data_IF_105720602723
#
_entry.id   IF_105720602723
#
_cell.length_a   1.000
_cell.length_b   1.000
_cell.length_c   1.000
_cell.angle_alpha   90.00
_cell.angle_beta   90.00
_cell.angle_gamma   90.00
#
_symmetry.space_group_name_H-M   'P 1'
#
loop_
_entity.id
_entity.type
_entity.pdbx_description
1 polymer ?
#
# COMPACT_ATOMS: atom_id res chain seq x y z
N UNK A 1 6.34 27.89 9.97
CA UNK A 1 6.68 27.28 9.49
C UNK A 1 8.48 26.55 9.42
N UNK A 2 8.88 25.39 9.79
CA UNK A 2 10.25 24.84 9.99
C UNK A 2 10.41 25.26 8.80
N UNK A 3 11.62 25.46 8.45
CA UNK A 3 12.56 24.99 7.08
C UNK A 3 13.41 24.02 7.30
N UNK A 4 13.51 23.24 6.37
CA UNK A 4 14.83 22.38 6.70
C UNK A 4 16.31 22.57 5.68
N UNK A 5 16.75 22.29 6.47
CA UNK A 5 17.93 22.62 5.14
C UNK A 5 18.65 20.96 4.50
N UNK A 6 18.29 21.07 3.39
CA UNK A 6 18.35 20.14 2.71
C UNK A 6 19.62 20.03 1.65
N UNK A 7 20.68 19.21 1.26
CA UNK A 7 21.48 19.19 0.89
C UNK A 7 21.51 18.66 -0.59
N UNK A 8 21.28 19.35 -1.66
CA UNK A 8 21.06 19.26 -3.07
C UNK A 8 22.23 19.08 -3.67
N UNK A 9 22.61 18.00 -4.68
CA UNK A 9 23.62 17.44 -5.65
C UNK A 9 23.25 17.69 -6.67
N UNK A 10 24.17 18.28 -7.99
CA UNK A 10 23.85 18.31 -8.79
C UNK A 10 24.02 16.86 -9.69
N UNK A 11 23.02 16.36 -10.65
CA UNK A 11 23.32 15.25 -11.52
C UNK A 11 24.55 15.45 -12.25
N UNK A 12 25.48 14.80 -12.28
CA UNK A 12 26.18 14.16 -13.41
C UNK A 12 25.97 14.50 -14.63
N UNK A 13 26.27 15.23 -15.39
CA UNK A 13 25.97 15.21 -16.93
C UNK A 13 27.00 15.01 -17.55
N UNK A 14 26.97 14.53 -19.21
CA UNK A 14 28.15 14.65 -19.64
C UNK A 14 27.65 14.92 -21.32
N UNK A 15 28.46 15.52 -22.06
CA UNK A 15 28.05 16.11 -23.70
C UNK A 15 28.95 16.03 -23.97
N UNK A 16 28.69 15.52 -25.50
CA UNK A 16 29.63 15.15 -26.15
C UNK A 16 29.66 16.36 -27.34
N UNK A 17 30.91 16.92 -27.19
CA UNK A 17 31.28 18.09 -28.51
C UNK A 17 31.87 18.28 -29.93
N UNK A 18 31.47 17.91 -30.60
CA UNK A 18 32.15 17.70 -32.01
C UNK A 18 32.73 18.94 -32.33
N UNK A 19 34.19 19.72 -32.40
CA UNK A 19 34.83 20.98 -32.91
C UNK A 19 36.06 20.56 -33.88
N UNK A 20 35.92 21.11 -34.67
CA UNK A 20 37.10 20.77 -36.06
C UNK A 20 37.72 19.79 -35.80
N UNK A 21 36.37 18.77 -36.32
CA UNK A 21 36.81 17.40 -36.20
C UNK A 21 37.34 16.50 -35.43
N UNK A 22 37.42 16.69 -34.13
CA UNK A 22 37.92 16.58 -33.03
C UNK A 22 36.44 16.38 -31.73
N UNK A 23 36.41 15.13 -31.15
CA UNK A 23 35.38 14.61 -30.50
C UNK A 23 35.76 15.20 -29.00
N UNK A 24 35.24 16.30 -28.54
CA UNK A 24 35.32 16.85 -27.03
C UNK A 24 34.74 16.26 -26.16
N UNK A 25 34.82 14.85 -25.33
CA UNK A 25 33.70 15.06 -23.51
C UNK A 25 33.78 16.24 -22.40
N UNK A 26 32.93 16.46 -22.46
CA UNK A 26 33.04 17.34 -21.42
C UNK A 26 31.98 17.49 -20.47
N UNK A 27 32.30 17.07 -18.98
CA UNK A 27 31.78 16.75 -17.64
C UNK A 27 31.32 18.01 -17.06
N UNK A 28 29.78 17.95 -16.65
CA UNK A 28 29.54 18.61 -15.86
C UNK A 28 30.07 18.59 -14.34
N UNK A 29 31.47 19.99 -13.70
CA UNK A 29 31.84 19.84 -12.50
C UNK A 29 30.38 19.23 -11.71
N UNK A 30 30.17 18.34 -10.42
CA UNK A 30 29.58 18.20 -9.29
C UNK A 30 29.47 19.71 -8.33
N UNK A 31 28.21 20.17 -8.41
CA UNK A 31 27.99 21.03 -7.45
C UNK A 31 27.31 20.65 -6.75
N UNK A 32 27.19 20.99 -5.17
CA UNK A 32 26.21 20.76 -4.24
C UNK A 32 26.22 22.00 -3.65
N UNK A 33 24.65 22.20 -2.77
CA UNK A 33 24.09 23.61 -2.15
C UNK A 33 23.06 23.16 -1.17
N UNK A 34 23.05 24.09 -0.25
CA UNK A 34 21.97 24.10 0.90
C UNK A 34 21.00 24.87 0.31
N UNK A 35 19.80 23.96 0.24
CA UNK A 35 18.81 24.57 -0.28
C UNK A 35 17.94 24.42 1.28
N UNK A 36 17.17 25.77 1.55
CA UNK A 36 15.92 25.41 2.75
C UNK A 36 14.37 25.35 1.54
N UNK A 37 13.90 24.02 2.86
CA UNK A 37 12.86 23.51 1.64
C UNK A 37 12.08 23.57 2.94
N UNK A 38 10.50 24.29 2.86
CA UNK A 38 9.90 24.48 3.60
C UNK A 38 9.42 22.60 4.45
N UNK A 39 9.69 22.38 5.97
CA UNK A 39 9.18 20.80 6.27
C UNK A 39 7.79 20.73 5.89
N UNK A 40 7.55 19.66 5.05
CA UNK A 40 6.51 18.77 4.32
C UNK A 40 6.25 17.99 6.04
N UNK A 41 6.48 17.54 6.65
CA UNK A 41 6.40 16.51 7.48
C UNK A 41 7.45 15.33 7.04
N UNK A 42 7.18 14.44 8.13
CA UNK A 42 7.75 12.62 7.63
C UNK A 42 7.30 12.14 6.39
N UNK A 43 8.43 12.11 5.43
CA UNK A 43 7.62 11.25 3.93
C UNK A 43 7.48 10.11 4.69
N UNK A 44 6.33 9.33 3.82
CA UNK A 44 5.27 8.19 3.75
C UNK A 44 4.53 8.22 5.23
N UNK A 45 4.24 9.23 5.97
CA UNK A 45 3.60 10.12 7.73
C UNK A 45 2.26 10.67 6.70
N UNK A 46 1.71 10.17 5.53
CA UNK A 46 0.25 10.70 5.36
C UNK A 46 -0.52 10.12 6.26
N UNK A 47 -1.61 10.37 6.73
CA UNK A 47 -2.85 10.13 7.50
C UNK A 47 -3.08 8.89 7.01
N UNK A 48 -2.49 7.60 8.24
CA UNK A 48 -2.27 6.63 7.98
C UNK A 48 -3.72 6.14 7.44
N UNK A 49 -4.12 5.34 5.68
CA UNK A 49 -5.09 5.17 5.18
C UNK A 49 -5.94 3.54 5.72
N UNK A 50 -5.00 3.82 6.68
CA UNK A 50 -5.82 1.80 7.45
C UNK A 50 -6.74 2.80 8.51
N UNK A 51 -7.94 2.76 7.84
CA UNK A 51 -9.62 2.71 8.65
C UNK A 51 -9.28 2.19 9.79
N UNK A 52 -10.06 3.41 10.84
CA UNK A 52 -9.75 2.55 12.73
C UNK A 52 -10.71 1.22 12.22
N UNK A 53 -9.70 0.24 12.86
CA UNK A 53 -10.16 -0.99 12.75
C UNK A 53 -10.74 -1.41 13.64
N UNK A 54 -12.15 -1.34 13.53
CA UNK A 54 -13.54 -1.91 14.40
C UNK A 54 -12.74 -3.25 15.23
N UNK A 55 -12.18 -3.18 16.72
CA UNK A 55 -12.04 -3.90 17.18
C UNK A 55 -12.81 -5.19 17.58
N UNK A 56 -12.25 -6.24 17.43
CA UNK A 56 -13.24 -7.58 17.87
C UNK A 56 -14.39 -8.38 16.71
N UNK A 57 -14.22 -7.63 14.97
CA UNK A 57 -15.23 -7.97 14.12
C UNK A 57 -14.77 -9.91 13.62
N UNK A 58 -13.73 -9.86 13.62
CA UNK A 58 -12.80 -11.28 13.30
C UNK A 58 -13.20 -12.76 14.36
N UNK A 59 -12.91 -11.62 15.72
CA UNK A 59 -13.10 -12.68 17.46
C UNK A 59 -14.73 -13.10 17.05
N UNK A 60 -15.74 -12.43 17.00
CA UNK A 60 -17.04 -12.05 16.79
C UNK A 60 -17.53 -13.85 16.05
N UNK A 61 -17.07 -13.31 15.15
CA UNK A 61 -17.32 -14.64 14.05
C UNK A 61 -16.48 -16.14 14.78
N UNK A 62 -15.16 -15.73 14.92
CA UNK A 62 -14.55 -16.83 15.77
C UNK A 62 -15.84 -18.00 16.74
N UNK A 63 -16.29 -16.51 17.68
CA UNK A 63 -16.55 -17.20 19.19
C UNK A 63 -18.11 -17.74 18.48
N UNK A 64 -18.76 -17.35 17.75
CA UNK A 64 -20.02 -17.84 16.73
C UNK A 64 -19.08 -19.60 16.47
N UNK A 65 -18.13 -19.73 15.85
CA UNK A 65 -17.80 -21.41 15.79
C UNK A 65 -17.36 -21.77 16.84
N UNK A 66 -17.53 -21.60 18.01
CA UNK A 66 -16.94 -22.30 19.44
C UNK A 66 -15.13 -21.61 19.51
N UNK A 67 -14.95 -21.00 18.97
CA UNK A 67 -13.68 -20.31 19.34
C UNK A 67 -12.96 -19.34 20.25
N UNK A 68 -11.93 -19.37 20.59
CA UNK A 68 -12.16 -17.82 21.98
C UNK A 68 -11.20 -16.90 20.94
N UNK A 69 -10.14 -17.47 19.93
CA UNK A 69 -9.55 -16.23 19.38
C UNK A 69 -9.95 -16.98 17.98
N UNK A 70 -9.30 -16.14 16.90
CA UNK A 70 -9.51 -16.56 15.47
C UNK A 70 -7.84 -17.55 15.32
N UNK A 71 -6.87 -17.16 16.07
CA UNK A 71 -5.42 -18.24 16.41
C UNK A 71 -6.14 -19.55 16.83
N UNK A 72 -6.75 -19.78 17.37
CA UNK A 72 -7.37 -21.30 18.20
C UNK A 72 -8.11 -21.60 17.12
N UNK A 73 -9.04 -21.55 15.72
CA UNK A 73 -9.29 -21.68 14.89
C UNK A 73 -8.46 -23.10 14.43
N UNK A 74 -8.42 -24.33 14.65
CA UNK A 74 -7.54 -25.44 13.77
C UNK A 74 -7.82 -25.30 12.11
N UNK A 75 -6.46 -26.05 11.59
CA UNK A 75 -6.82 -25.36 9.96
C UNK A 75 -7.34 -25.93 9.15
N UNK A 76 -7.95 -27.02 9.22
CA UNK A 76 -9.49 -27.94 8.64
C UNK A 76 -10.52 -26.49 8.89
N UNK A 77 -10.41 -25.85 9.47
CA UNK A 77 -12.04 -24.69 10.00
C UNK A 77 -11.69 -23.58 9.35
N UNK A 78 -10.52 -23.24 9.12
CA UNK A 78 -10.07 -21.50 8.49
C UNK A 78 -10.80 -21.55 7.31
N UNK A 79 -11.01 -22.19 6.44
CA UNK A 79 -12.23 -22.10 5.12
C UNK A 79 -13.33 -21.86 5.34
N UNK A 80 -13.85 -22.41 6.18
CA UNK A 80 -15.39 -22.62 6.57
C UNK A 80 -15.27 -21.18 7.78
N UNK A 81 -14.60 -20.46 8.34
CA UNK A 81 -14.38 -19.06 9.30
C UNK A 81 -14.07 -17.78 8.12
N UNK A 82 -13.76 -18.60 6.87
CA UNK A 82 -13.43 -17.77 5.84
C UNK A 82 -14.64 -17.29 5.08
N UNK A 83 -15.53 -18.01 4.85
CA UNK A 83 -16.34 -18.24 4.42
C UNK A 83 -17.43 -17.32 5.26
N UNK A 84 -17.92 -17.53 6.61
CA UNK A 84 -18.39 -17.29 8.07
C UNK A 84 -18.04 -15.32 7.25
N UNK A 85 -16.95 -15.47 7.95
CA UNK A 85 -16.31 -13.94 7.44
C UNK A 85 -16.92 -12.97 6.15
N UNK A 86 -16.65 -13.53 5.31
CA UNK A 86 -17.20 -12.71 3.94
C UNK A 86 -18.39 -12.77 3.96
N UNK A 87 -19.22 -13.85 4.45
CA UNK A 87 -20.58 -13.26 4.30
C UNK A 87 -21.41 -12.34 5.07
N UNK A 88 -21.02 -12.14 6.34
CA UNK A 88 -21.01 -11.61 7.24
C UNK A 88 -20.70 -10.05 7.05
N UNK A 89 -19.56 -9.52 6.31
CA UNK A 89 -19.01 -8.32 5.88
C UNK A 89 -18.92 -7.92 4.47
N UNK A 90 -18.85 -8.88 3.79
CA UNK A 90 -18.74 -8.88 2.38
C UNK A 90 -16.93 -9.00 2.01
N UNK A 91 -16.78 -9.36 0.71
CA UNK A 91 -15.30 -9.93 0.61
C UNK A 91 -14.79 -9.23 0.92
N UNK A 92 -14.74 -7.90 0.43
CA UNK A 92 -13.58 -6.92 0.17
C UNK A 92 -13.55 -5.95 2.35
N UNK A 93 -14.52 -6.14 2.85
CA UNK A 93 -14.18 -5.83 4.25
C UNK A 93 -13.76 -6.97 4.74
N UNK A 94 -13.46 -8.26 4.54
CA UNK A 94 -12.85 -9.08 4.94
C UNK A 94 -11.72 -9.44 4.72
N UNK A 95 -11.20 -9.10 3.56
CA UNK A 95 -9.90 -9.42 2.67
C UNK A 95 -9.05 -8.22 3.41
N UNK A 96 -10.06 -6.95 3.69
CA UNK A 96 -8.65 -6.16 4.36
C UNK A 96 -8.45 -6.03 5.86
N UNK A 97 -9.35 -7.20 6.52
CA UNK A 97 -9.25 -6.93 7.93
C UNK A 97 -8.36 -8.02 8.20
N UNK A 98 -8.55 -8.85 7.37
CA UNK A 98 -7.26 -10.80 7.08
C UNK A 98 -5.97 -10.14 7.17
N UNK A 99 -5.86 -9.37 5.81
CA UNK A 99 -4.64 -8.79 5.38
C UNK A 99 -3.80 -7.55 6.25
N UNK A 100 -4.81 -6.77 6.94
CA UNK A 100 -4.10 -5.89 7.93
C UNK A 100 -3.79 -7.25 9.44
N UNK A 101 -3.93 -7.74 9.90
CA UNK A 101 -3.54 -9.00 10.45
C UNK A 101 -2.38 -9.39 10.03
N UNK A 102 -2.17 -10.20 8.59
CA UNK A 102 -1.02 -10.09 8.26
C UNK A 102 0.47 -9.26 7.96
N UNK A 103 0.04 -8.09 8.19
CA UNK A 103 0.74 -6.73 7.93
C UNK A 103 1.09 -6.63 9.36
N UNK A 104 0.30 -7.04 10.75
CA UNK A 104 0.27 -6.45 11.73
C UNK A 104 2.00 -7.80 12.04
N UNK A 105 1.93 -8.93 11.63
CA UNK A 105 2.26 -10.60 12.26
C UNK A 105 3.51 -10.27 11.19
N UNK A 106 4.07 -9.90 10.54
CA UNK A 106 4.81 -9.50 8.98
C UNK A 106 6.01 -10.39 9.87
N UNK A 107 6.29 -9.40 11.25
CA UNK A 107 8.00 -9.74 11.36
C UNK A 107 7.77 -10.65 12.71
N UNK A 108 6.62 -11.05 13.12
CA UNK A 108 6.39 -12.11 13.80
C UNK A 108 6.60 -13.75 13.57
N UNK A 109 7.45 -14.66 14.06
CA UNK A 109 7.50 -15.77 13.43
C UNK A 109 6.78 -16.39 14.57
N UNK A 110 5.45 -16.89 13.95
CA UNK A 110 4.16 -17.72 14.66
C UNK A 110 3.54 -17.98 13.46
N UNK A 111 2.60 -19.09 14.27
CA UNK A 111 1.76 -19.87 13.74
C UNK A 111 0.46 -19.64 13.27
N UNK A 112 0.35 -18.29 14.40
CA UNK A 112 -0.99 -17.29 14.24
C UNK A 112 -0.99 -16.70 12.44
N UNK A 113 0.68 -16.37 12.52
CA UNK A 113 0.73 -15.19 10.81
C UNK A 113 0.01 -16.74 9.74
N UNK A 114 0.62 -17.57 9.71
CA UNK A 114 0.39 -18.65 8.58
C UNK A 114 -1.39 -19.12 8.68
N UNK A 115 -1.76 -19.19 9.65
CA UNK A 115 -3.45 -19.47 9.76
C UNK A 115 -4.43 -17.86 8.98
N UNK A 116 -3.57 -16.86 9.62
CA UNK A 116 -3.89 -15.65 8.57
C UNK A 116 -3.69 -15.94 7.43
N UNK A 117 -2.68 -16.05 6.81
CA UNK A 117 -2.16 -15.82 5.22
C UNK A 117 -3.58 -16.90 4.63
N UNK A 118 -3.57 -17.74 5.42
CA UNK A 118 -4.07 -19.18 4.64
C UNK A 118 -5.94 -18.55 4.63
N UNK A 119 -6.57 -17.93 5.57
CA UNK A 119 -7.58 -17.06 5.58
C UNK A 119 -7.68 -16.43 4.31
N UNK A 120 -6.54 -15.05 4.20
CA UNK A 120 -6.17 -14.24 2.97
C UNK A 120 -6.17 -15.01 1.32
N UNK A 121 -5.59 -15.66 1.49
CA UNK A 121 -5.59 -16.57 0.25
C UNK A 121 -6.53 -17.03 -0.21
N UNK A 122 -7.33 -17.89 0.84
CA UNK A 122 -8.67 -18.11 0.51
C UNK A 122 -9.48 -17.49 -0.12
N UNK A 123 -9.51 -16.37 0.43
CA UNK A 123 -10.46 -15.27 0.23
C UNK A 123 -10.49 -14.56 -1.18
N UNK A 124 -8.85 -14.52 -1.10
CA UNK A 124 -8.62 -13.93 -2.65
C UNK A 124 -8.60 -14.98 -4.09
N UNK A 125 -8.65 -16.20 -3.73
CA UNK A 125 -8.54 -17.03 -4.37
C UNK A 125 -10.13 -17.60 -4.87
N UNK A 126 -10.95 -17.04 -3.90
CA UNK A 126 -12.78 -17.17 -4.12
C UNK A 126 -13.39 -16.12 -4.33
N UNK A 127 -13.12 -14.96 -3.80
CA UNK A 127 -14.06 -13.72 -3.72
C UNK A 127 -12.90 -12.46 -4.89
N UNK A 128 -11.94 -13.10 -5.86
CA UNK A 128 -11.08 -12.40 -6.41
C UNK A 128 -11.78 -11.15 -7.44
N UNK A 129 -12.55 -11.48 -7.58
CA UNK A 129 -14.14 -10.95 -8.63
C UNK A 129 -14.21 -9.78 -8.05
N UNK A 130 -14.95 -9.94 -6.80
CA UNK A 130 -15.58 -8.97 -6.06
C UNK A 130 -14.27 -8.12 -5.07
N UNK A 131 -13.41 -8.52 -5.22
CA UNK A 131 -12.19 -7.87 -4.61
C UNK A 131 -11.84 -6.63 -5.38
N UNK A 132 -11.77 -6.50 -6.73
CA UNK A 132 -11.68 -5.83 -7.96
C UNK A 132 -12.85 -4.44 -7.80
N UNK A 133 -11.64 -3.28 -7.27
CA UNK A 133 -13.30 -2.25 -7.80
C UNK A 133 -13.49 -1.89 -9.05
N UNK A 134 -13.81 -2.83 -9.72
CA UNK A 134 -14.17 -2.80 -11.50
C UNK A 134 -14.43 -1.40 -11.91
N UNK A 135 -15.63 -1.21 -11.43
CA UNK A 135 -16.31 -0.20 -11.47
C UNK A 135 -15.72 1.30 -11.36
N UNK A 136 -15.15 1.41 -9.68
CA UNK A 136 -13.73 2.65 -9.95
C UNK A 136 -12.78 2.52 -11.09
N UNK A 137 -12.35 1.50 -11.05
CA UNK A 137 -11.04 1.33 -12.55
C UNK A 137 -11.89 1.73 -13.96
N UNK A 138 -12.73 0.94 -13.78
CA UNK A 138 -14.07 1.66 -15.29
C UNK A 138 -14.31 2.94 -15.04
N UNK A 139 -14.66 3.72 -14.10
CA UNK A 139 -14.68 5.27 -13.75
C UNK A 139 -13.36 5.85 -14.20
N UNK A 140 -12.33 5.37 -14.12
CA UNK A 140 -11.38 5.79 -13.60
C UNK A 140 -10.67 6.23 -15.19
N UNK A 141 -10.72 4.66 -15.95
CA UNK A 141 -10.57 4.80 -17.32
C UNK A 141 -11.43 5.49 -18.31
N UNK A 142 -12.43 5.96 -17.84
CA UNK A 142 -13.86 6.41 -18.76
C UNK A 142 -13.45 8.79 -18.26
N UNK A 143 -12.49 8.89 -17.40
CA UNK A 143 -11.70 9.85 -17.29
C UNK A 143 -11.05 10.09 -18.52
N UNK A 144 -10.95 12.11 -18.65
CA UNK A 144 -10.21 12.41 -19.70
C UNK A 144 -8.33 12.53 -19.17
N UNK A 145 -7.28 12.32 -19.69
CA UNK A 145 -6.07 12.88 -19.22
C UNK A 145 -5.60 13.84 -17.89
N UNK A 146 -6.96 15.04 -18.51
CA UNK A 146 -6.64 15.79 -17.71
C UNK A 146 -7.98 15.91 -16.30
N UNK A 147 -8.80 14.97 -15.79
CA UNK A 147 -9.25 14.82 -15.08
C UNK A 147 -8.98 13.49 -14.35
N UNK A 148 -7.76 13.15 -14.67
CA UNK A 148 -7.43 11.82 -13.94
C UNK A 148 -6.03 12.55 -13.09
N UNK A 149 -5.12 13.81 -13.62
CA UNK A 149 -4.20 14.48 -12.95
C UNK A 149 -4.69 15.35 -11.95
N UNK A 150 -6.11 16.08 -11.75
CA UNK A 150 -6.68 16.51 -10.79
C UNK A 150 -7.21 15.35 -9.98
N UNK A 151 -7.55 14.70 -10.77
CA UNK A 151 -8.31 13.54 -9.08
C UNK A 151 -7.12 13.00 -8.41
N UNK A 152 -5.91 12.88 -8.63
CA UNK A 152 -4.59 12.48 -7.91
C UNK A 152 -4.36 12.91 -6.55
N UNK A 153 -3.98 12.14 -5.54
CA UNK A 153 -3.73 13.15 -4.54
C UNK A 153 -2.15 14.29 -4.70
N UNK A 154 -2.31 15.34 -4.81
CA UNK A 154 -1.15 16.21 -4.77
C UNK A 154 -1.21 16.95 -6.50
N UNK A 155 -2.48 16.49 -7.11
CA UNK A 155 -2.41 17.36 -8.71
C UNK A 155 -2.73 18.45 -8.61
N UNK A 156 -1.44 19.15 -8.67
CA UNK A 156 -1.33 20.31 -8.99
C UNK A 156 -1.32 20.50 -10.26
N UNK A 157 -2.26 21.29 -11.19
CA UNK A 157 -1.86 22.08 -12.80
C UNK A 157 -0.89 22.71 -13.19
#
# INVERSE_FOLDING_TARGET
>A
MRKLRVVVRRKKKTWVIHRKGKRIIAHARKKTWIAERPDLGTPGRGKKVVTKLRKGLMTVVAQEMGYKRVSDIPYDKLDDYARRLVRRYGAKRAFNMVNIQVVFRKRMRNSAKLKFEKIRDYIADKYGKELTPTKAIRKWKSMSPRARALAMPGGAI
#
